data_IF_855837297400
#
_entry.id   IF_855837297400
#
_cell.length_a   1.000
_cell.length_b   1.000
_cell.length_c   1.000
_cell.angle_alpha   90.00
_cell.angle_beta   90.00
_cell.angle_gamma   90.00
#
_symmetry.space_group_name_H-M   'P 1'
#
loop_
_entity.id
_entity.type
_entity.pdbx_description
1 polymer ?
2 polymer ?
3 polymer ?
4 polymer ?
5 non-polymer ?
6 non-polymer ?
7 non-polymer ?
8 non-polymer ?
9 water ?
#
loop_
_entity_poly.entity_id
_entity_poly.type
_entity_poly.pdbx_seq_one_letter_code
_entity_poly.pdbx_strand_id
1 'polydeoxyribonucleotide' '(DG)(DT)(DA)(DA)(DT)(DG)(DA)(DG)(DC)(DC)(DT)(DA)(DA)(DC)(DG)(DC)(DT)(DC)(DA)(DG)(DC)(DA)(DA)(DT)(DT)(DC)(DC)(DC)(DA)(DC)(DG)(DT)(DA)(DA)(DG)(DA)' ?
2 'polydeoxyribonucleotide' '(DC)(DT)(DT)(DA)(DC)(DG)(DT)(DG)(DG)(DG)(DA)(DA)(DT)(DT)(DG)(DC)(DT)(DG)(DA)(DG)(DC)' ?
3 'polydeoxyribonucleotide' '(DG)(DT)(DT)(DA)(DG)(DG)(DC)(DT)(DC)(DA)(DT)(DT)(DA)(DC)(DT)' ?
#
# COMPACT_ATOMS: atom_id res chain seq x y z
N UNK D 1 4.67 -30.66 17.70
CA UNK D 1 3.84 -29.48 17.32
C UNK D 1 3.22 -28.83 18.56
N UNK D 2 3.71 -27.65 18.92
CA UNK D 2 3.23 -26.93 20.08
C UNK D 2 1.90 -26.21 19.92
N UNK D 3 1.06 -26.34 20.97
CA UNK D 3 -0.24 -25.69 21.00
C UNK D 3 -0.35 -24.72 22.18
N UNK D 4 -0.98 -23.58 21.93
CA UNK D 4 -1.19 -22.57 22.96
C UNK D 4 -2.61 -22.07 22.83
N UNK D 5 -3.19 -21.59 23.92
CA UNK D 5 -4.54 -21.06 23.86
C UNK D 5 -4.56 -19.65 23.32
N UNK D 6 -5.38 -19.41 22.30
CA UNK D 6 -5.48 -18.09 21.70
C UNK D 6 -5.92 -17.07 22.75
N UNK D 7 -5.01 -16.18 23.10
CA UNK D 7 -5.29 -15.15 24.09
C UNK D 7 -6.56 -14.42 23.71
N UNK D 8 -7.44 -14.23 24.70
CA UNK D 8 -8.67 -13.52 24.46
C UNK D 8 -9.75 -14.41 23.93
N UNK D 9 -9.42 -15.69 23.78
CA UNK D 9 -10.35 -16.70 23.29
C UNK D 9 -10.11 -18.03 23.98
N UNK D 10 -9.49 -17.97 25.15
CA UNK D 10 -9.17 -19.15 25.93
C UNK D 10 -10.41 -20.01 26.16
N UNK D 11 -10.26 -21.33 26.00
CA UNK D 11 -11.38 -22.23 26.19
C UNK D 11 -12.20 -22.41 24.93
N UNK D 12 -11.94 -21.59 23.92
CA UNK D 12 -12.67 -21.66 22.68
C UNK D 12 -11.82 -22.16 21.53
N UNK D 13 -10.68 -21.49 21.31
CA UNK D 13 -9.77 -21.89 20.25
C UNK D 13 -8.35 -22.03 20.75
N UNK D 14 -7.54 -22.62 19.89
CA UNK D 14 -6.13 -22.84 20.20
C UNK D 14 -5.33 -22.75 18.91
N UNK D 15 -4.03 -22.45 19.06
CA UNK D 15 -3.17 -22.30 17.89
C UNK D 15 -1.90 -23.13 18.00
N UNK D 16 -1.36 -23.57 16.87
CA UNK D 16 -0.13 -24.35 16.90
C UNK D 16 0.97 -23.59 16.15
N UNK D 17 2.22 -23.84 16.54
CA UNK D 17 3.34 -23.16 15.90
C UNK D 17 3.47 -23.49 14.40
N UNK D 18 2.66 -24.42 13.93
CA UNK D 18 2.75 -24.79 12.53
C UNK D 18 1.76 -23.98 11.71
N UNK D 19 0.91 -23.25 12.41
CA UNK D 19 -0.10 -22.43 11.74
C UNK D 19 -1.48 -23.04 11.73
N UNK D 20 -1.74 -23.95 12.67
CA UNK D 20 -3.05 -24.59 12.75
C UNK D 20 -3.92 -23.92 13.81
N UNK D 21 -5.16 -23.63 13.45
CA UNK D 21 -6.10 -23.01 14.38
C UNK D 21 -7.21 -24.04 14.62
N UNK D 22 -7.26 -24.54 15.85
CA UNK D 22 -8.23 -25.55 16.26
C UNK D 22 -9.37 -24.95 17.08
N UNK D 23 -10.58 -25.46 16.86
CA UNK D 23 -11.74 -25.01 17.62
C UNK D 23 -12.05 -26.12 18.61
N UNK D 24 -12.52 -25.76 19.80
CA UNK D 24 -12.82 -26.79 20.77
C UNK D 24 -14.27 -27.24 20.70
N UNK D 25 -15.19 -26.28 20.61
CA UNK D 25 -16.61 -26.60 20.53
C UNK D 25 -16.98 -27.14 19.15
N UNK D 26 -16.29 -26.66 18.13
CA UNK D 26 -16.56 -27.08 16.76
C UNK D 26 -15.95 -28.45 16.45
N UNK D 27 -15.03 -28.90 17.32
CA UNK D 27 -14.40 -30.19 17.14
C UNK D 27 -13.29 -30.28 16.12
N UNK D 28 -13.50 -29.65 14.96
CA UNK D 28 -12.51 -29.67 13.89
C UNK D 28 -11.58 -28.47 13.95
N UNK D 29 -10.67 -28.39 12.98
CA UNK D 29 -9.72 -27.30 12.90
C UNK D 29 -10.03 -26.40 11.71
N UNK D 30 -10.14 -25.11 11.97
CA UNK D 30 -10.46 -24.11 10.96
C UNK D 30 -9.57 -24.15 9.72
N UNK D 31 -10.24 -24.25 8.56
CA UNK D 31 -9.61 -24.29 7.24
C UNK D 31 -9.17 -22.89 6.87
N UNK D 32 -7.93 -22.76 6.42
CA UNK D 32 -7.39 -21.46 6.06
C UNK D 32 -8.00 -20.81 4.83
N UNK D 33 -8.29 -19.53 4.94
CA UNK D 33 -8.82 -18.79 3.82
C UNK D 33 -7.60 -18.21 3.13
N UNK D 34 -7.50 -18.38 1.81
CA UNK D 34 -6.35 -17.85 1.10
C UNK D 34 -6.78 -16.95 -0.04
N UNK D 35 -7.16 -15.70 0.28
CA UNK D 35 -7.61 -14.67 -0.67
C UNK D 35 -6.63 -14.41 -1.81
N UNK D 36 -6.83 -13.29 -2.49
CA UNK D 36 -5.97 -12.91 -3.59
C UNK D 36 -4.67 -12.34 -3.06
N UNK D 37 -4.72 -11.64 -1.93
CA UNK D 37 -3.49 -11.09 -1.36
C UNK D 37 -2.59 -12.20 -0.82
N UNK D 38 -3.14 -13.39 -0.76
CA UNK D 38 -2.38 -14.58 -0.36
C UNK D 38 -2.05 -14.81 1.13
N UNK D 39 -2.66 -14.08 2.05
CA UNK D 39 -2.40 -14.35 3.47
C UNK D 39 -3.46 -15.22 4.09
N UNK D 40 -3.06 -16.29 4.77
CA UNK D 40 -4.06 -17.17 5.41
C UNK D 40 -4.79 -16.55 6.57
N UNK D 41 -6.12 -16.47 6.45
CA UNK D 41 -6.97 -15.90 7.49
C UNK D 41 -8.00 -16.91 8.00
N UNK D 42 -8.61 -16.60 9.13
CA UNK D 42 -9.63 -17.46 9.71
C UNK D 42 -10.51 -16.57 10.55
N UNK D 43 -11.70 -17.04 10.91
CA UNK D 43 -12.58 -16.24 11.73
C UNK D 43 -12.78 -16.84 13.10
N UNK D 44 -12.55 -16.06 14.14
CA UNK D 44 -12.73 -16.56 15.49
C UNK D 44 -13.96 -15.89 16.09
N UNK D 45 -14.87 -16.70 16.63
CA UNK D 45 -16.09 -16.19 17.22
C UNK D 45 -16.05 -16.05 18.73
N UNK D 46 -16.57 -14.92 19.20
CA UNK D 46 -16.60 -14.58 20.61
C UNK D 46 -17.95 -13.97 20.95
N UNK D 47 -18.77 -14.69 21.71
CA UNK D 47 -20.07 -14.18 22.09
C UNK D 47 -20.95 -13.85 20.91
N UNK D 48 -21.25 -14.87 20.10
CA UNK D 48 -22.09 -14.67 18.94
C UNK D 48 -21.37 -13.99 17.78
N UNK D 49 -20.59 -12.95 18.10
CA UNK D 49 -19.86 -12.21 17.08
C UNK D 49 -18.47 -12.75 16.73
N UNK D 50 -18.23 -12.97 15.43
CA UNK D 50 -16.95 -13.48 14.97
C UNK D 50 -16.09 -12.45 14.25
N UNK D 51 -14.79 -12.46 14.54
CA UNK D 51 -13.84 -11.51 13.96
C UNK D 51 -12.84 -12.21 13.06
N UNK D 52 -12.29 -11.51 12.07
CA UNK D 52 -11.32 -12.13 11.15
C UNK D 52 -9.89 -11.92 11.60
N UNK D 53 -9.12 -12.99 11.65
CA UNK D 53 -7.72 -12.93 12.06
C UNK D 53 -6.75 -13.52 11.02
N UNK D 54 -5.49 -13.09 11.09
CA UNK D 54 -4.44 -13.57 10.19
C UNK D 54 -3.61 -14.67 10.85
N UNK D 55 -3.71 -15.89 10.33
CA UNK D 55 -3.00 -17.02 10.88
C UNK D 55 -1.56 -16.71 11.23
N UNK D 56 -0.83 -16.01 10.36
CA UNK D 56 0.55 -15.75 10.71
C UNK D 56 0.73 -14.78 11.87
N UNK D 57 -0.26 -13.93 12.16
CA UNK D 57 -0.12 -13.03 13.28
C UNK D 57 -0.37 -13.85 14.54
N UNK D 58 -1.39 -14.70 14.50
CA UNK D 58 -1.72 -15.53 15.64
C UNK D 58 -0.54 -16.39 16.04
N UNK D 59 0.18 -16.93 15.06
CA UNK D 59 1.33 -17.77 15.38
C UNK D 59 2.38 -16.89 16.02
N UNK D 60 2.77 -15.86 15.30
CA UNK D 60 3.77 -14.92 15.79
C UNK D 60 3.43 -14.40 17.20
N UNK D 61 2.18 -14.00 17.41
CA UNK D 61 1.79 -13.48 18.71
C UNK D 61 1.99 -14.49 19.82
N UNK D 62 1.79 -15.77 19.52
CA UNK D 62 1.93 -16.76 20.56
C UNK D 62 3.27 -17.49 20.65
N UNK D 63 3.97 -17.62 19.54
CA UNK D 63 5.25 -18.32 19.57
C UNK D 63 6.47 -17.53 19.12
N UNK D 64 6.40 -16.20 19.13
CA UNK D 64 7.54 -15.40 18.68
C UNK D 64 7.88 -14.21 19.54
N UNK D 65 9.05 -14.24 20.19
CA UNK D 65 9.48 -13.13 21.03
C UNK D 65 9.73 -11.91 20.13
N UNK D 66 9.61 -10.72 20.70
CA UNK D 66 9.86 -9.53 19.92
C UNK D 66 8.70 -8.62 19.63
N UNK D 67 7.49 -9.02 20.00
CA UNK D 67 6.35 -8.16 19.72
C UNK D 67 6.44 -6.82 20.44
N UNK D 68 6.24 -5.75 19.66
CA UNK D 68 6.22 -4.38 20.15
C UNK D 68 5.14 -3.64 19.38
N UNK D 69 4.49 -2.69 20.01
CA UNK D 69 3.43 -1.94 19.34
C UNK D 69 3.88 -1.42 18.00
N UNK D 70 2.96 -1.49 17.04
CA UNK D 70 3.21 -1.00 15.70
C UNK D 70 4.03 -1.92 14.83
N UNK D 71 4.61 -2.95 15.44
CA UNK D 71 5.44 -3.87 14.67
C UNK D 71 4.59 -4.69 13.73
N UNK D 72 5.27 -5.30 12.78
CA UNK D 72 4.61 -6.08 11.75
C UNK D 72 5.23 -7.48 11.68
N UNK D 73 4.42 -8.48 11.34
CA UNK D 73 4.91 -9.86 11.27
C UNK D 73 5.43 -10.19 9.89
N UNK D 74 6.69 -10.61 9.84
CA UNK D 74 7.31 -10.93 8.57
C UNK D 74 7.50 -12.42 8.31
N UNK D 75 7.38 -12.80 7.04
CA UNK D 75 7.59 -14.17 6.58
C UNK D 75 9.00 -14.16 6.01
N UNK D 76 9.96 -14.66 6.78
CA UNK D 76 11.36 -14.66 6.35
C UNK D 76 11.57 -15.08 4.91
N UNK D 77 11.03 -16.23 4.54
CA UNK D 77 11.20 -16.78 3.20
C UNK D 77 10.28 -16.27 2.11
N UNK D 78 9.47 -15.27 2.41
CA UNK D 78 8.57 -14.77 1.39
C UNK D 78 7.45 -15.73 1.05
N UNK D 79 7.51 -16.95 1.56
CA UNK D 79 6.44 -17.89 1.28
C UNK D 79 5.30 -17.69 2.28
N UNK D 80 4.23 -17.03 1.83
CA UNK D 80 3.10 -16.77 2.70
C UNK D 80 2.35 -18.04 3.08
N UNK D 81 2.70 -19.15 2.45
CA UNK D 81 2.04 -20.40 2.77
C UNK D 81 2.81 -21.10 3.89
N UNK D 82 4.04 -20.67 4.10
CA UNK D 82 4.89 -21.23 5.13
C UNK D 82 4.66 -20.43 6.38
N UNK D 83 3.76 -20.89 7.23
CA UNK D 83 3.44 -20.18 8.44
C UNK D 83 3.97 -20.82 9.72
N UNK D 84 5.10 -21.54 9.61
CA UNK D 84 5.62 -22.09 10.84
C UNK D 84 6.13 -20.92 11.63
N UNK D 85 6.14 -20.98 12.95
CA UNK D 85 6.61 -19.87 13.75
C UNK D 85 8.05 -19.58 13.45
N UNK D 86 8.81 -20.61 13.11
CA UNK D 86 10.23 -20.43 12.83
C UNK D 86 10.49 -19.56 11.60
N UNK D 87 9.48 -19.44 10.73
CA UNK D 87 9.59 -18.62 9.51
C UNK D 87 9.11 -17.18 9.69
N UNK D 88 8.51 -16.89 10.84
CA UNK D 88 7.96 -15.57 11.13
C UNK D 88 8.80 -14.83 12.18
N UNK D 89 8.66 -13.51 12.21
CA UNK D 89 9.42 -12.70 13.16
C UNK D 89 8.87 -11.26 13.20
N UNK D 90 8.82 -10.69 14.39
CA UNK D 90 8.33 -9.32 14.53
C UNK D 90 9.35 -8.35 14.00
N UNK D 91 8.98 -7.60 12.98
CA UNK D 91 9.89 -6.65 12.38
C UNK D 91 9.26 -5.28 12.21
N UNK D 92 10.10 -4.30 11.96
CA UNK D 92 9.72 -2.91 11.77
C UNK D 92 9.39 -2.69 10.29
N UNK D 93 8.27 -2.06 9.98
CA UNK D 93 7.88 -1.85 8.58
C UNK D 93 9.01 -1.32 7.72
N UNK D 94 9.92 -0.57 8.32
CA UNK D 94 11.06 -0.02 7.59
C UNK D 94 11.94 -1.19 7.21
N UNK D 95 12.22 -2.04 8.18
CA UNK D 95 13.05 -3.21 7.95
C UNK D 95 12.46 -4.18 6.94
N UNK D 96 11.14 -4.38 7.00
CA UNK D 96 10.51 -5.29 6.06
C UNK D 96 10.71 -4.78 4.64
N UNK D 97 10.72 -3.47 4.47
CA UNK D 97 10.90 -2.91 3.14
C UNK D 97 12.37 -2.96 2.73
N UNK D 98 13.26 -2.63 3.65
CA UNK D 98 14.68 -2.66 3.35
C UNK D 98 15.06 -4.05 2.81
N UNK D 99 14.34 -5.08 3.25
CA UNK D 99 14.59 -6.44 2.80
C UNK D 99 14.21 -6.61 1.34
N UNK D 100 13.11 -5.97 0.94
CA UNK D 100 12.69 -6.03 -0.43
C UNK D 100 13.74 -5.34 -1.26
N UNK D 101 14.19 -4.21 -0.74
CA UNK D 101 15.24 -3.46 -1.36
C UNK D 101 16.41 -4.40 -1.61
N UNK D 102 16.92 -5.02 -0.54
CA UNK D 102 18.05 -5.94 -0.67
C UNK D 102 17.82 -6.99 -1.72
N UNK D 103 16.63 -7.57 -1.72
CA UNK D 103 16.31 -8.59 -2.71
C UNK D 103 16.03 -7.95 -4.08
N UNK D 104 15.95 -6.61 -4.11
CA UNK D 104 15.70 -5.88 -5.34
C UNK D 104 14.39 -6.24 -5.99
N UNK D 105 13.36 -6.40 -5.17
CA UNK D 105 12.04 -6.75 -5.69
C UNK D 105 10.97 -5.75 -5.39
N UNK D 106 11.35 -4.57 -4.89
CA UNK D 106 10.39 -3.51 -4.60
C UNK D 106 10.28 -2.73 -5.90
N UNK D 107 9.08 -2.60 -6.44
CA UNK D 107 8.89 -1.90 -7.71
C UNK D 107 8.37 -0.48 -7.56
N UNK D 108 9.07 0.46 -8.16
CA UNK D 108 8.65 1.86 -8.07
C UNK D 108 8.67 2.52 -9.45
N UNK D 109 9.18 1.81 -10.44
CA UNK D 109 9.26 2.33 -11.78
C UNK D 109 7.89 2.33 -12.43
N UNK D 110 7.06 1.39 -12.04
CA UNK D 110 5.73 1.31 -12.61
C UNK D 110 4.94 2.55 -12.20
N UNK D 111 5.10 2.95 -10.95
CA UNK D 111 4.39 4.12 -10.45
C UNK D 111 4.90 5.36 -11.15
N UNK D 112 6.22 5.44 -11.35
CA UNK D 112 6.83 6.60 -11.99
C UNK D 112 6.35 6.78 -13.43
N UNK D 113 6.29 5.67 -14.16
CA UNK D 113 5.85 5.67 -15.55
C UNK D 113 4.42 6.19 -15.67
N UNK D 114 3.62 5.86 -14.67
CA UNK D 114 2.21 6.27 -14.65
C UNK D 114 2.04 7.66 -14.05
N UNK D 115 3.07 8.17 -13.39
CA UNK D 115 3.01 9.49 -12.79
C UNK D 115 3.39 10.54 -13.83
N UNK D 116 4.36 10.20 -14.66
CA UNK D 116 4.82 11.09 -15.70
C UNK D 116 3.65 11.47 -16.59
N UNK D 117 2.65 10.60 -16.64
CA UNK D 117 1.45 10.83 -17.44
C UNK D 117 0.41 11.54 -16.60
N UNK D 118 0.12 10.94 -15.45
CA UNK D 118 -0.92 11.41 -14.57
C UNK D 118 -0.66 12.70 -13.82
N UNK D 119 0.53 13.24 -13.83
CA UNK D 119 0.73 14.49 -13.07
C UNK D 119 0.52 15.70 -13.95
N UNK D 120 0.36 15.43 -15.23
CA UNK D 120 0.16 16.48 -16.20
C UNK D 120 -1.23 17.06 -16.01
N UNK D 121 -1.27 18.39 -16.02
CA UNK D 121 -2.51 19.10 -15.90
C UNK D 121 -2.63 19.85 -17.20
N UNK D 122 -3.71 19.60 -17.97
CA UNK D 122 -3.95 20.27 -19.25
C UNK D 122 -4.20 21.73 -19.00
N UNK D 123 -3.58 22.58 -19.81
CA UNK D 123 -3.72 24.01 -19.64
C UNK D 123 -4.18 24.63 -20.95
N UNK D 124 -4.65 25.87 -20.88
CA UNK D 124 -5.08 26.57 -22.06
C UNK D 124 -4.25 27.86 -22.22
N UNK D 125 -3.65 28.01 -23.38
CA UNK D 125 -2.85 29.20 -23.66
C UNK D 125 -3.67 30.24 -24.41
N UNK D 126 -3.45 31.51 -24.09
CA UNK D 126 -4.14 32.58 -24.77
C UNK D 126 -3.07 33.48 -25.37
N UNK D 127 -3.05 33.60 -26.69
CA UNK D 127 -2.08 34.43 -27.39
C UNK D 127 -2.45 35.88 -27.25
N UNK D 128 -1.48 36.78 -27.49
CA UNK D 128 -1.74 38.21 -27.39
C UNK D 128 -2.78 38.62 -28.43
N UNK D 129 -2.85 37.85 -29.51
CA UNK D 129 -3.79 38.08 -30.60
C UNK D 129 -5.19 37.55 -30.29
N UNK D 130 -5.30 36.74 -29.24
CA UNK D 130 -6.61 36.23 -28.84
C UNK D 130 -6.86 34.76 -29.07
N UNK D 131 -6.07 34.13 -29.92
CA UNK D 131 -6.23 32.72 -30.23
C UNK D 131 -5.79 31.85 -29.08
N UNK D 132 -6.56 30.80 -28.82
CA UNK D 132 -6.22 29.90 -27.73
C UNK D 132 -6.07 28.46 -28.19
N UNK D 133 -5.18 27.73 -27.52
CA UNK D 133 -4.89 26.33 -27.79
C UNK D 133 -4.71 25.62 -26.47
N UNK D 134 -5.22 24.39 -26.40
CA UNK D 134 -5.14 23.56 -25.19
C UNK D 134 -3.94 22.64 -25.33
N UNK D 135 -3.08 22.60 -24.31
CA UNK D 135 -1.92 21.74 -24.35
C UNK D 135 -2.05 20.71 -23.25
N UNK D 136 -1.40 19.54 -23.42
CA UNK D 136 -1.44 18.45 -22.44
C UNK D 136 -0.87 18.82 -21.06
N UNK D 137 0.24 19.56 -21.04
CA UNK D 137 0.88 19.95 -19.78
C UNK D 137 1.51 21.33 -19.88
N UNK D 138 1.80 21.95 -18.74
CA UNK D 138 2.44 23.24 -18.77
C UNK D 138 3.76 23.00 -19.46
N UNK D 139 4.39 21.88 -19.12
CA UNK D 139 5.68 21.54 -19.70
C UNK D 139 5.62 21.51 -21.21
N UNK D 140 4.74 20.69 -21.75
CA UNK D 140 4.57 20.55 -23.21
C UNK D 140 4.43 21.91 -23.89
N UNK D 141 3.59 22.77 -23.35
CA UNK D 141 3.40 24.10 -23.91
C UNK D 141 4.71 24.88 -23.91
N UNK D 142 5.29 25.07 -22.73
CA UNK D 142 6.53 25.81 -22.59
C UNK D 142 7.53 25.45 -23.66
N UNK D 143 7.60 24.17 -23.96
CA UNK D 143 8.54 23.71 -24.95
C UNK D 143 8.15 24.14 -26.36
N UNK D 144 6.89 23.96 -26.71
CA UNK D 144 6.41 24.32 -28.03
C UNK D 144 6.45 25.81 -28.29
N UNK D 145 6.10 26.59 -27.26
CA UNK D 145 6.04 28.04 -27.37
C UNK D 145 7.21 28.81 -26.75
N UNK D 146 8.26 28.11 -26.36
CA UNK D 146 9.40 28.80 -25.79
C UNK D 146 9.06 29.66 -24.59
N UNK D 147 8.55 29.01 -23.54
CA UNK D 147 8.15 29.69 -22.32
C UNK D 147 8.87 29.03 -21.15
N UNK D 148 8.87 29.69 -19.99
CA UNK D 148 9.52 29.16 -18.80
C UNK D 148 8.45 28.60 -17.88
N UNK D 149 8.67 27.37 -17.42
CA UNK D 149 7.71 26.70 -16.55
C UNK D 149 7.39 27.47 -15.27
N UNK D 150 8.40 27.91 -14.54
CA UNK D 150 8.12 28.64 -13.32
C UNK D 150 7.11 29.75 -13.58
N UNK D 151 7.38 30.54 -14.62
CA UNK D 151 6.50 31.62 -15.00
C UNK D 151 5.08 31.17 -15.35
N UNK D 152 4.95 30.30 -16.34
CA UNK D 152 3.64 29.81 -16.76
C UNK D 152 2.80 29.38 -15.58
N UNK D 153 3.45 28.73 -14.58
CA UNK D 153 2.76 28.27 -13.38
C UNK D 153 2.25 29.44 -12.57
N UNK D 154 3.09 30.48 -12.44
CA UNK D 154 2.72 31.65 -11.64
C UNK D 154 1.44 32.25 -12.19
N UNK D 155 1.36 32.31 -13.51
CA UNK D 155 0.18 32.86 -14.13
C UNK D 155 -1.01 31.97 -13.87
N UNK D 156 -0.82 30.66 -13.96
CA UNK D 156 -1.90 29.72 -13.72
C UNK D 156 -2.47 29.86 -12.31
N UNK D 157 -1.62 30.13 -11.32
CA UNK D 157 -2.06 30.27 -9.93
C UNK D 157 -2.56 31.66 -9.56
N UNK D 158 -2.33 32.63 -10.44
CA UNK D 158 -2.79 33.98 -10.19
C UNK D 158 -1.72 34.81 -9.47
N UNK D 159 -0.48 34.34 -9.52
CA UNK D 159 0.63 35.04 -8.89
C UNK D 159 1.24 36.06 -9.85
N UNK D 160 0.99 35.87 -11.11
CA UNK D 160 1.42 36.76 -12.16
C UNK D 160 0.28 36.79 -13.15
N UNK D 161 0.01 37.92 -13.75
CA UNK D 161 -1.12 38.02 -14.65
C UNK D 161 -0.83 37.61 -16.09
N UNK D 162 0.43 37.61 -16.48
CA UNK D 162 0.84 37.14 -17.81
C UNK D 162 2.34 36.94 -17.89
N UNK D 163 2.75 36.34 -19.03
CA UNK D 163 4.12 35.99 -19.27
C UNK D 163 4.42 35.93 -20.74
N UNK D 164 5.44 36.68 -21.17
CA UNK D 164 5.81 36.75 -22.57
C UNK D 164 4.61 37.01 -23.45
N UNK D 165 3.71 37.88 -22.97
CA UNK D 165 2.56 38.26 -23.75
C UNK D 165 1.36 37.30 -23.66
N UNK D 166 1.61 36.05 -23.30
CA UNK D 166 0.53 35.10 -23.18
C UNK D 166 0.01 35.12 -21.75
N UNK D 167 -1.03 34.40 -21.52
CA UNK D 167 -1.65 34.23 -20.22
C UNK D 167 -2.09 32.78 -20.20
N UNK D 168 -2.35 32.22 -19.03
CA UNK D 168 -2.70 30.82 -18.95
C UNK D 168 -3.82 30.54 -17.98
N UNK D 169 -4.58 29.48 -18.25
CA UNK D 169 -5.70 29.09 -17.41
C UNK D 169 -5.84 27.58 -17.56
N UNK D 170 -6.14 26.88 -16.48
CA UNK D 170 -6.30 25.43 -16.53
C UNK D 170 -7.52 24.97 -17.31
N UNK D 171 -7.42 23.79 -17.90
CA UNK D 171 -8.54 23.26 -18.63
C UNK D 171 -9.29 22.44 -17.59
N UNK D 172 -10.46 22.91 -17.18
CA UNK D 172 -11.25 22.18 -16.18
C UNK D 172 -12.12 21.13 -16.85
N UNK D 173 -12.54 20.14 -16.08
CA UNK D 173 -13.37 19.06 -16.59
C UNK D 173 -12.60 18.20 -17.60
N UNK D 174 -12.23 16.99 -17.16
CA UNK D 174 -11.48 16.07 -18.01
C UNK D 174 -10.52 15.19 -17.24
X LIG E 1 11.84 27.33 -1.72
X LIG F 1 13.74 62.76 -12.94
X LIG G 1 11.77 12.56 -2.08
X LIG G 1 12.96 12.72 -2.95
X LIG G 1 10.88 11.36 -2.57
X LIG G 1 10.42 11.60 -3.93
X LIG H 1 17.42 37.38 -15.88
X LIG H 1 18.87 37.34 -15.73
X LIG H 1 17.10 37.48 -17.37
X LIG H 1 17.71 38.70 -17.84
X LIG I 1 15.43 28.90 -4.32
X LIG I 1 14.82 27.61 -4.44
X LIG I 1 14.66 29.69 -3.26
X LIG I 1 13.31 29.81 -3.73
X LIG J 1 -16.36 -13.18 10.51
X LIG J 1 -15.33 -13.32 9.50
X LIG J 1 -17.48 -12.26 9.96
X LIG J 1 -16.87 -10.97 9.65
X LIG K 1 8.74 -9.71 4.10
X LIG L 1 -3.90 14.33 -14.38
X LIG M 1 -3.44 14.10 -11.23
X LIG N 1 3.66 40.87 -14.57
X LIG N 1 4.59 39.77 -14.76
X LIG N 1 3.04 40.77 -13.15
X LIG N 1 2.36 39.52 -13.07
X LIG O 1 -5.88 40.57 -25.75
X LIG O 1 -5.48 40.58 -27.15
X LIG O 1 -6.38 39.16 -25.34
X LIG O 1 -7.52 38.79 -26.16
X LIG P 1 5.98 -14.81 23.52
X LIG P 1 5.69 -15.75 22.47
X LIG P 1 5.26 -15.25 24.83
X LIG P 1 3.82 -15.29 24.62
X LIG Q 1 -4.10 -30.95 22.29
X LIG Q 1 -3.35 -31.66 21.05
X LIG Q 1 -4.23 -29.43 21.91
X LIG Q 1 -3.27 -31.00 23.58
X LIG Q 1 -5.35 -31.62 22.41
X LIG Q 1 -4.25 -31.55 19.91
X LIG Q 1 -5.60 -29.07 21.66
X LIG Q 1 -1.96 -31.66 23.49
#
# INVERSE_FOLDING_TARGET
>D
MEWKDIKGYEGHYQVSNTGEVYSIKSGKTLKHQIPKDGYHRIGLFKGGKGKTFQVHRLVAIHFCEGYEEGLVVDHKDGNKDNNLSTNLRWVTQKINVENQMSRGTLNVSKAQQIAKIKNQKPIIVISPDGIEKEYPSTKCACEELGLTRGKVTDVLKGHRIHHKGYTFRYKLNG
>E hetero
1 SR SR
>F hetero
1 SR SR
>G hetero
1 EDO C1 O1 C2 O2
>H hetero
1 EDO C1 O1 C2 O2
>I hetero
1 EDO C1 O1 C2 O2
>J hetero
1 EDO C1 O1 C2 O2
>K hetero
1 MN MN
>L hetero
1 SR SR
>M hetero
1 SR SR
>N hetero
1 EDO C1 O1 C2 O2
>O hetero
1 EDO C1 O1 C2 O2
>P hetero
1 EDO C1 O1 C2 O2
>Q hetero
1 TRS C C1 C2 C3 N O1 O2 O3
#
